data_IF_279273066062
#
_entry.id   IF_279273066062
#
_cell.length_a   1.000
_cell.length_b   1.000
_cell.length_c   1.000
_cell.angle_alpha   90.00
_cell.angle_beta   90.00
_cell.angle_gamma   90.00
#
_symmetry.space_group_name_H-M   'P 1'
#
loop_
_entity.id
_entity.type
_entity.pdbx_description
1 polymer ?
#
# COMPACT_ATOMS: atom_id res chain seq x y z
N UNK A 1 11.70 -7.05 -0.18
CA UNK A 1 11.35 -5.80 1.28
C UNK A 1 12.25 -6.29 2.29
N UNK A 2 12.75 -5.57 3.13
CA UNK A 2 13.87 -5.52 3.98
C UNK A 2 13.14 -5.02 5.38
N UNK A 3 12.95 -5.86 6.46
CA UNK A 3 12.69 -4.83 7.75
C UNK A 3 12.70 -5.85 8.80
N UNK A 4 13.37 -4.73 9.87
CA UNK A 4 13.48 -5.01 11.35
C UNK A 4 12.11 -5.32 12.25
N UNK A 5 11.19 -6.74 12.56
CA UNK A 5 10.42 -6.58 12.97
C UNK A 5 10.49 -6.15 14.63
N UNK A 6 11.46 -6.14 15.38
CA UNK A 6 11.60 -5.98 16.59
C UNK A 6 11.80 -4.24 16.76
N UNK A 7 12.28 -3.54 15.71
CA UNK A 7 12.37 -2.36 15.66
C UNK A 7 10.46 -1.35 15.29
N UNK A 8 9.56 -2.21 14.58
CA UNK A 8 8.81 -2.03 14.10
C UNK A 8 7.72 -2.07 15.56
N UNK A 9 8.06 -3.13 16.26
CA UNK A 9 7.36 -3.10 17.10
C UNK A 9 7.52 -2.41 18.41
N UNK A 10 9.15 -2.07 18.88
CA UNK A 10 9.54 -0.56 19.67
C UNK A 10 8.72 0.89 19.24
N UNK A 11 8.54 0.92 17.64
CA UNK A 11 8.52 2.54 17.33
C UNK A 11 6.81 2.46 17.98
N UNK A 12 5.82 1.16 17.39
CA UNK A 12 4.73 1.30 17.11
C UNK A 12 4.35 1.42 19.11
N UNK A 13 5.20 0.49 19.76
CA UNK A 13 4.65 1.00 21.20
C UNK A 13 5.40 2.78 21.62
N UNK A 14 6.37 3.16 21.04
CA UNK A 14 6.43 4.44 21.29
C UNK A 14 5.54 5.50 21.05
N UNK A 15 5.13 5.35 19.52
CA UNK A 15 4.03 6.06 19.30
C UNK A 15 2.83 5.70 20.19
N UNK A 16 2.78 4.85 21.15
CA UNK A 16 1.37 4.53 21.54
C UNK A 16 1.01 4.83 23.46
N UNK A 17 -0.03 5.44 23.49
CA UNK A 17 0.11 5.72 24.79
C UNK A 17 -0.28 4.48 25.72
N UNK A 18 0.22 4.96 27.06
CA UNK A 18 0.33 3.77 28.21
C UNK A 18 -0.28 2.90 28.42
N UNK A 19 -1.85 3.56 28.01
CA UNK A 19 -3.21 2.31 28.21
C UNK A 19 -3.71 1.36 27.17
N UNK A 20 -2.95 1.67 25.74
CA UNK A 20 -2.97 1.04 24.11
C UNK A 20 -1.91 0.47 24.17
N UNK A 21 -0.74 0.28 25.11
CA UNK A 21 0.66 -0.37 24.71
C UNK A 21 -0.07 -1.88 24.65
N UNK A 22 -0.74 -2.55 25.65
CA UNK A 22 -0.86 -3.54 25.90
C UNK A 22 -1.95 -4.25 25.05
N UNK A 23 -2.59 -3.48 24.02
CA UNK A 23 -3.49 -3.89 22.80
C UNK A 23 -2.66 -4.11 21.74
N UNK A 24 -2.01 -2.90 21.53
CA UNK A 24 -0.78 -2.96 20.69
C UNK A 24 0.82 -3.87 20.61
N UNK A 25 0.54 -4.94 21.46
CA UNK A 25 1.56 -5.98 21.90
C UNK A 25 0.80 -7.12 21.48
N UNK A 26 -0.63 -6.91 21.83
CA UNK A 26 -1.26 -8.34 21.07
C UNK A 26 -1.55 -8.27 19.85
N UNK A 27 -1.84 -7.23 19.05
CA UNK A 27 -2.19 -7.00 18.08
C UNK A 27 -0.67 -7.47 17.05
N UNK A 28 0.08 -6.80 17.57
CA UNK A 28 1.73 -7.14 16.71
C UNK A 28 1.96 -8.80 16.96
N UNK A 29 1.77 -9.14 18.49
CA UNK A 29 1.28 -11.12 18.49
C UNK A 29 1.05 -11.52 17.33
N UNK A 30 -0.58 -11.00 17.39
CA UNK A 30 -1.11 -11.43 16.24
C UNK A 30 -1.19 -11.05 14.91
N UNK A 31 -0.57 -10.39 14.16
CA UNK A 31 0.09 -10.48 13.18
C UNK A 31 1.31 -10.94 12.76
N UNK A 32 2.34 -11.32 13.35
CA UNK A 32 3.54 -12.12 13.72
C UNK A 32 3.09 -13.74 13.45
N UNK A 33 2.18 -14.25 14.22
CA UNK A 33 1.41 -15.28 13.64
C UNK A 33 0.93 -15.18 13.15
N UNK A 34 -0.18 -13.94 12.23
CA UNK A 34 -0.60 -14.52 11.10
C UNK A 34 -0.07 -14.58 9.91
N UNK A 35 1.56 -14.48 9.52
CA UNK A 35 2.53 -14.80 8.89
C UNK A 35 2.94 -16.04 9.12
N UNK A 36 2.91 -16.78 10.09
CA UNK A 36 3.15 -18.25 10.40
C UNK A 36 2.39 -19.18 10.60
N UNK A 37 0.71 -19.02 9.31
CA UNK A 37 -0.11 -20.06 9.60
C UNK A 37 0.09 -21.18 9.61
N UNK A 38 -0.24 -22.44 9.90
CA UNK A 38 -0.11 -23.91 9.34
C UNK A 38 1.46 -24.35 9.72
N UNK A 39 2.49 -23.48 10.22
CA UNK A 39 3.88 -23.65 10.64
C UNK A 39 3.98 -24.16 11.99
N UNK A 40 3.06 -24.04 12.96
CA UNK A 40 2.90 -24.14 14.39
C UNK A 40 4.06 -23.73 15.02
N UNK A 41 4.65 -22.36 14.38
CA UNK A 41 6.33 -21.99 14.49
C UNK A 41 5.26 -21.04 15.69
N UNK A 42 5.84 -20.40 16.37
CA UNK A 42 5.82 -19.06 17.24
C UNK A 42 7.01 -18.10 17.16
N UNK A 43 7.04 -16.65 16.68
CA UNK A 43 7.70 -15.98 16.40
C UNK A 43 8.71 -15.83 17.61
N UNK A 44 7.80 -15.64 19.13
CA UNK A 44 8.91 -15.04 19.66
C UNK A 44 9.63 -16.29 20.73
N UNK A 45 9.36 -17.66 20.36
CA UNK A 45 9.69 -18.92 21.11
C UNK A 45 10.84 -19.25 20.05
N UNK A 46 10.32 -19.47 18.86
CA UNK A 46 10.99 -20.41 17.75
C UNK A 46 11.84 -19.73 16.45
N UNK A 47 11.59 -18.37 16.77
CA UNK A 47 12.34 -17.41 15.27
C UNK A 47 13.35 -16.65 16.28
N UNK A 48 12.57 -15.62 16.89
CA UNK A 48 13.37 -14.26 17.61
C UNK A 48 14.68 -14.49 18.68
N UNK A 49 14.62 -15.88 19.28
CA UNK A 49 15.66 -15.89 19.80
C UNK A 49 17.15 -15.87 19.24
N UNK A 50 17.33 -16.71 17.60
CA UNK A 50 18.36 -16.42 17.04
C UNK A 50 18.52 -15.38 15.81
N UNK A 51 17.04 -14.82 15.46
CA UNK A 51 16.90 -13.59 14.25
C UNK A 51 17.57 -12.71 14.85
N UNK A 52 18.15 -11.59 14.34
CA UNK A 52 19.14 -10.48 14.10
C UNK A 52 18.49 -9.54 13.78
N UNK A 53 18.83 -8.60 12.91
CA UNK A 53 18.03 -7.27 12.82
C UNK A 53 17.21 -7.08 11.48
N UNK A 54 17.54 -8.11 11.07
CA UNK A 54 17.08 -8.27 9.27
C UNK A 54 15.82 -9.45 8.85
N UNK A 55 15.15 -9.08 7.98
CA UNK A 55 14.19 -9.82 7.31
C UNK A 55 13.87 -9.73 5.89
N UNK A 56 14.59 -10.34 4.95
CA UNK A 56 14.24 -9.86 3.49
C UNK A 56 13.43 -11.05 3.31
N UNK A 57 12.36 -10.78 1.83
CA UNK A 57 11.48 -11.29 1.48
C UNK A 57 11.29 -10.87 0.41
N UNK A 58 11.56 -11.97 -0.92
CA UNK A 58 11.79 -11.69 -2.26
C UNK A 58 10.78 -12.77 -2.97
N UNK A 59 9.95 -11.75 -3.79
CA UNK A 59 9.73 -13.00 -5.32
C UNK A 59 10.71 -12.79 -6.03
N UNK A 60 11.05 -14.05 -6.10
CA UNK A 60 12.14 -14.28 -6.92
C UNK A 60 12.53 -14.88 -8.45
N UNK A 61 11.11 -15.34 -9.00
CA UNK A 61 10.78 -15.99 -9.75
C UNK A 61 9.14 -15.81 -10.43
N UNK A 62 8.15 -15.26 -11.34
CA UNK A 62 6.77 -15.92 -11.54
C UNK A 62 6.81 -17.21 -11.61
N UNK A 63 7.39 -18.02 -12.20
CA UNK A 63 7.00 -19.02 -12.20
C UNK A 63 8.54 -20.18 -11.83
N UNK A 64 8.47 -21.03 -11.00
CA UNK A 64 9.11 -21.86 -10.42
C UNK A 64 9.79 -22.93 -11.80
N UNK A 65 8.26 -23.49 -12.68
CA UNK A 65 8.58 -24.65 -13.34
C UNK A 65 9.16 -24.20 -15.05
N UNK A 66 8.47 -23.05 -15.21
CA UNK A 66 8.11 -22.18 -16.06
C UNK A 66 7.47 -22.56 -17.21
N UNK A 67 6.16 -23.48 -16.79
CA UNK A 67 5.03 -23.91 -17.18
C UNK A 67 4.38 -23.24 -17.61
N UNK A 68 3.61 -22.72 -18.85
CA UNK A 68 2.67 -21.70 -18.93
C UNK A 68 1.26 -22.26 -18.66
N UNK A 69 1.28 -23.78 -18.96
CA UNK A 69 0.18 -24.68 -19.13
C UNK A 69 -0.98 -24.82 -17.56
N UNK A 70 0.57 -24.78 -16.71
CA UNK A 70 -0.16 -24.93 -15.60
C UNK A 70 -0.15 -23.85 -13.94
N UNK A 71 -0.52 -22.95 -14.63
CA UNK A 71 -0.71 -21.83 -14.08
C UNK A 71 0.11 -21.21 -13.16
N UNK A 72 0.85 -19.83 -12.95
CA UNK A 72 2.25 -19.61 -12.58
C UNK A 72 2.86 -20.23 -10.93
N UNK A 73 3.88 -20.45 -11.08
CA UNK A 73 4.29 -21.20 -9.52
C UNK A 73 5.10 -19.86 -8.82
N UNK A 74 4.89 -19.17 -8.21
CA UNK A 74 6.01 -17.93 -8.13
C UNK A 74 6.59 -18.59 -6.95
N UNK A 75 7.85 -18.09 -6.97
CA UNK A 75 8.51 -18.68 -6.45
C UNK A 75 8.73 -17.46 -5.26
N UNK A 76 8.96 -17.84 -3.83
CA UNK A 76 8.81 -17.34 -2.87
C UNK A 76 10.59 -17.43 -1.75
N UNK A 77 11.16 -16.46 -1.42
CA UNK A 77 12.22 -16.22 -0.83
C UNK A 77 12.12 -15.27 0.23
N UNK A 78 12.56 -15.98 1.89
CA UNK A 78 12.92 -15.41 3.04
C UNK A 78 14.25 -15.72 3.93
N UNK A 79 15.01 -14.63 3.64
CA UNK A 79 15.95 -15.01 3.78
C UNK A 79 16.22 -13.79 5.65
N UNK A 80 16.92 -14.56 6.52
CA UNK A 80 16.97 -13.92 7.70
C UNK A 80 18.46 -13.66 8.29
N UNK A 81 18.43 -13.00 8.89
CA UNK A 81 20.12 -12.84 9.80
C UNK A 81 20.09 -13.49 11.08
N UNK A 82 20.78 -14.23 11.14
CA UNK A 82 21.04 -14.71 12.35
C UNK A 82 21.98 -14.55 13.48
N UNK A 83 21.81 -14.32 14.76
CA UNK A 83 22.78 -13.97 15.20
C UNK A 83 23.04 -15.00 16.59
N UNK A 84 22.46 -16.13 16.20
CA UNK A 84 22.79 -17.37 16.47
C UNK A 84 22.83 -18.43 15.78
N UNK A 85 23.60 -18.94 14.64
CA UNK A 85 23.26 -19.94 13.43
C UNK A 85 23.12 -21.26 14.11
N UNK A 86 23.94 -21.54 15.20
CA UNK A 86 23.94 -22.88 16.04
C UNK A 86 22.15 -23.23 16.61
N UNK A 87 21.64 -22.13 17.32
CA UNK A 87 20.09 -21.87 18.09
C UNK A 87 19.07 -22.28 16.40
N UNK A 88 19.61 -21.64 15.53
CA UNK A 88 18.83 -21.51 14.01
C UNK A 88 18.58 -23.34 13.87
N UNK A 89 19.92 -23.70 13.40
CA UNK A 89 19.97 -24.80 13.01
C UNK A 89 19.39 -25.85 13.65
N UNK A 90 19.32 -25.89 14.84
CA UNK A 90 18.60 -26.61 16.50
C UNK A 90 17.18 -26.71 16.45
N UNK A 91 16.51 -25.32 16.22
CA UNK A 91 15.23 -24.71 16.06
C UNK A 91 14.67 -25.57 14.60
N UNK A 92 15.29 -25.24 13.28
CA UNK A 92 14.78 -25.79 11.71
C UNK A 92 14.73 -27.45 12.16
N UNK A 93 15.80 -28.29 12.61
CA UNK A 93 15.65 -28.96 12.51
C UNK A 93 15.01 -30.02 13.81
N UNK A 94 15.02 -29.21 14.64
CA UNK A 94 13.03 -29.55 15.75
C UNK A 94 11.68 -29.16 14.77
N UNK A 95 12.00 -28.12 14.15
CA UNK A 95 10.87 -28.04 13.30
C UNK A 95 10.44 -29.49 12.35
N UNK A 96 11.25 -29.74 11.51
CA UNK A 96 11.30 -30.35 10.41
C UNK A 96 10.63 -31.88 11.16
N UNK A 97 11.49 -32.41 12.67
CA UNK A 97 11.06 -33.69 12.90
C UNK A 97 10.01 -33.56 13.63
N UNK A 98 9.07 -32.21 14.06
CA UNK A 98 7.84 -32.50 14.15
C UNK A 98 6.53 -32.21 13.10
N UNK A 99 7.14 -31.59 12.25
CA UNK A 99 6.37 -31.44 10.77
C UNK A 99 6.59 -32.38 9.77
N UNK A 100 7.42 -33.42 9.86
CA UNK A 100 7.60 -34.21 8.44
C UNK A 100 8.18 -35.59 9.15
N UNK A 101 7.99 -36.97 8.63
CA UNK A 101 8.14 -37.83 9.05
C UNK A 101 8.98 -37.79 8.67
N UNK A 102 10.27 -39.18 9.28
CA UNK A 102 11.73 -38.97 8.79
C UNK A 102 11.87 -39.24 7.33
N UNK A 103 11.39 -40.34 7.10
CA UNK A 103 11.13 -40.68 5.62
C UNK A 103 10.71 -39.79 4.51
N UNK A 104 10.22 -38.68 4.61
CA UNK A 104 9.22 -37.62 3.60
C UNK A 104 10.32 -36.53 3.76
N UNK A 105 11.19 -36.09 4.72
CA UNK A 105 12.22 -35.51 4.85
C UNK A 105 13.19 -36.15 3.72
N UNK A 106 13.92 -34.75 2.96
CA UNK A 106 15.08 -35.03 2.12
C UNK A 106 16.06 -34.11 2.70
N UNK A 107 17.33 -34.48 2.63
CA UNK A 107 18.32 -33.58 3.33
C UNK A 107 19.29 -33.51 1.81
N UNK A 108 19.94 -32.50 1.16
CA UNK A 108 20.72 -32.70 0.23
C UNK A 108 22.08 -31.36 0.60
N UNK A 109 23.01 -31.91 -0.35
CA UNK A 109 24.31 -30.59 -0.18
C UNK A 109 24.72 -30.54 -1.14
N UNK A 110 24.14 -29.09 -1.73
CA UNK A 110 23.84 -28.29 -3.07
C UNK A 110 25.06 -27.05 -2.59
N UNK A 111 25.70 -26.61 -3.17
CA UNK A 111 27.05 -25.74 -3.08
C UNK A 111 27.42 -25.73 -2.03
N UNK A 112 28.07 -26.54 -1.08
CA UNK A 112 28.68 -26.47 0.01
C UNK A 112 27.50 -26.25 0.87
N UNK A 113 26.34 -25.96 0.92
CA UNK A 113 25.13 -25.65 1.89
C UNK A 113 23.68 -26.94 1.80
N UNK A 114 23.58 -27.29 3.25
CA UNK A 114 22.17 -28.24 3.75
C UNK A 114 21.07 -27.75 3.31
N UNK A 115 20.79 -27.94 2.13
CA UNK A 115 19.28 -27.33 2.13
C UNK A 115 18.36 -29.05 2.82
N UNK A 116 17.33 -28.36 3.41
CA UNK A 116 16.39 -29.53 3.42
C UNK A 116 14.75 -29.06 3.37
N UNK A 117 14.11 -30.32 2.46
CA UNK A 117 12.92 -30.12 2.37
C UNK A 117 11.81 -31.15 2.15
N UNK A 118 10.57 -31.39 2.52
CA UNK A 118 9.82 -32.31 2.49
C UNK A 118 9.66 -32.64 1.08
N UNK A 119 9.81 -34.48 0.58
CA UNK A 119 9.74 -35.03 -0.51
C UNK A 119 8.06 -34.93 -1.26
N UNK A 120 7.31 -34.49 -0.85
CA UNK A 120 5.98 -34.03 -1.42
C UNK A 120 5.82 -34.19 -2.97
N UNK A 121 6.77 -33.91 -3.33
CA UNK A 121 6.99 -33.26 -4.72
C UNK A 121 7.33 -34.25 -5.98
N UNK A 122 7.37 -35.93 -5.33
CA UNK A 122 7.99 -36.32 -6.08
C UNK A 122 6.66 -37.47 -6.77
N UNK A 123 5.97 -37.53 -5.42
CA UNK A 123 4.80 -38.81 -5.14
C UNK A 123 3.89 -37.80 -5.84
N UNK A 124 3.37 -36.51 -5.12
CA UNK A 124 2.51 -35.64 -5.98
C UNK A 124 2.32 -35.71 -7.21
N UNK A 125 3.68 -35.35 -7.93
CA UNK A 125 3.89 -35.31 -9.20
C UNK A 125 3.94 -36.68 -10.40
N UNK A 126 4.12 -37.63 -9.54
CA UNK A 126 3.94 -39.35 -10.05
C UNK A 126 2.46 -39.90 -10.04
N UNK A 127 1.64 -38.93 -8.56
CA UNK A 127 0.10 -39.30 -8.76
C UNK A 127 -0.57 -38.33 -9.73
N UNK A 128 -0.21 -37.41 -10.04
CA UNK A 128 -0.84 -36.45 -10.69
C UNK A 128 -0.84 -37.24 -12.01
N UNK A 129 1.02 -37.33 -12.78
CA UNK A 129 0.86 -37.79 -14.12
C UNK A 129 0.17 -39.41 -14.26
N UNK A 130 -0.24 -40.26 -13.13
CA UNK A 130 -1.00 -41.16 -12.97
C UNK A 130 -2.60 -41.28 -12.90
N UNK A 131 -2.62 -39.68 -12.65
CA UNK A 131 -4.72 -39.45 -12.75
C UNK A 131 -5.04 -38.00 -13.51
N UNK A 132 -4.01 -37.80 -14.51
CA UNK A 132 -4.52 -37.01 -16.47
C UNK A 132 -5.52 -38.10 -17.15
N UNK A 133 -6.47 -39.05 -16.60
CA UNK A 133 -7.52 -39.68 -17.14
C UNK A 133 -8.98 -39.17 -16.69
N UNK A 134 -8.75 -38.55 -15.39
CA UNK A 134 -10.08 -38.39 -15.05
C UNK A 134 -10.03 -36.68 -13.59
N UNK A 135 -10.07 -35.54 -14.33
CA UNK A 135 -11.51 -34.42 -13.70
C UNK A 135 -10.67 -33.49 -13.79
N UNK A 136 -11.25 -32.45 -14.32
CA UNK A 136 -11.33 -30.71 -14.83
C UNK A 136 -11.60 -30.13 -13.28
N UNK A 137 -10.43 -30.24 -12.33
CA UNK A 137 -10.63 -29.35 -10.99
C UNK A 137 -9.02 -28.78 -10.83
N UNK A 138 -8.52 -28.01 -10.84
CA UNK A 138 -7.18 -27.01 -10.93
C UNK A 138 -6.76 -27.91 -9.22
N UNK A 139 -5.54 -28.48 -9.54
CA UNK A 139 -5.03 -28.73 -8.10
C UNK A 139 -5.03 -28.13 -7.15
N UNK A 140 -4.64 -27.77 -5.82
CA UNK A 140 -4.57 -26.63 -4.57
C UNK A 140 -2.57 -26.39 -5.31
N UNK A 141 -1.92 -25.38 -5.10
CA UNK A 141 -0.59 -25.30 -5.15
C UNK A 141 -0.33 -25.89 -3.42
N UNK A 142 0.91 -27.11 -4.25
CA UNK A 142 1.44 -27.46 -2.52
C UNK A 142 2.32 -26.81 -2.14
N UNK A 143 2.33 -26.00 -1.55
CA UNK A 143 3.46 -24.92 -0.74
C UNK A 143 4.22 -26.15 0.24
N UNK A 144 5.50 -26.11 -0.84
CA UNK A 144 6.62 -27.18 -0.27
C UNK A 144 7.97 -26.20 0.36
N UNK A 145 7.73 -26.18 1.35
CA UNK A 145 8.80 -25.42 2.36
C UNK A 145 9.82 -26.13 2.06
N UNK A 146 11.14 -25.18 1.73
CA UNK A 146 12.70 -25.29 2.22
C UNK A 146 13.50 -25.02 2.84
N UNK A 147 14.49 -25.53 3.47
CA UNK A 147 14.91 -24.47 4.27
C UNK A 147 16.68 -24.55 4.14
N UNK A 148 17.79 -23.60 4.22
CA UNK A 148 18.69 -23.55 4.68
C UNK A 148 19.33 -22.97 5.57
N UNK A 149 20.45 -23.55 6.24
CA UNK A 149 21.68 -22.19 6.72
C UNK A 149 22.50 -21.94 6.70
N UNK A 150 22.77 -20.87 5.64
CA UNK A 150 23.97 -20.71 5.45
C UNK A 150 24.93 -19.43 5.80
N UNK A 151 26.27 -20.20 5.81
CA UNK A 151 27.77 -19.53 7.00
C UNK A 151 26.71 -19.77 8.01
N UNK A 152 27.53 -18.70 8.69
CA UNK A 152 26.84 -18.74 10.46
C UNK A 152 26.21 -17.52 10.40
N UNK A 153 25.71 -16.96 9.36
CA UNK A 153 24.53 -15.36 9.45
C UNK A 153 23.31 -15.84 8.56
N UNK A 154 23.00 -16.83 7.78
CA UNK A 154 21.96 -17.05 7.19
C UNK A 154 20.96 -17.54 7.46
N UNK A 155 19.78 -17.55 7.39
CA UNK A 155 19.04 -18.56 7.43
C UNK A 155 17.87 -18.44 6.08
N UNK A 156 17.83 -19.01 5.38
CA UNK A 156 17.26 -19.20 4.12
C UNK A 156 15.62 -19.76 4.09
N UNK A 157 14.68 -19.53 3.36
CA UNK A 157 13.51 -20.37 3.39
C UNK A 157 12.94 -19.99 2.21
N UNK A 158 12.17 -21.00 1.87
CA UNK A 158 11.36 -20.65 0.74
C UNK A 158 10.26 -21.74 0.39
N UNK A 159 9.30 -21.56 -0.89
CA UNK A 159 8.13 -22.56 -0.85
C UNK A 159 9.02 -23.56 -2.23
N UNK A 160 10.08 -23.34 -2.43
CA UNK A 160 10.65 -24.76 -3.22
C UNK A 160 11.90 -24.97 -3.18
N UNK A 161 12.90 -26.04 -3.14
CA UNK A 161 14.17 -26.41 -3.11
C UNK A 161 14.90 -25.97 -4.53
N UNK A 162 13.99 -25.66 -5.41
CA UNK A 162 14.83 -25.05 -6.97
C UNK A 162 15.04 -23.54 -6.40
N UNK A 163 14.30 -22.63 -5.56
CA UNK A 163 14.23 -20.98 -5.37
C UNK A 163 15.44 -21.00 -4.39
N UNK A 164 16.04 -22.04 -3.20
CA UNK A 164 17.07 -22.04 -2.68
C UNK A 164 18.72 -22.34 -3.58
N UNK A 165 18.09 -23.36 -4.61
CA UNK A 165 19.04 -23.62 -5.53
C UNK A 165 19.54 -22.44 -6.33
N UNK A 166 18.47 -21.70 -6.90
CA UNK A 166 18.51 -20.33 -7.50
C UNK A 166 19.27 -19.57 -7.04
N UNK A 167 18.91 -19.08 -5.60
CA UNK A 167 19.42 -17.85 -4.91
C UNK A 167 21.09 -18.48 -4.11
N UNK A 168 20.98 -19.58 -4.19
CA UNK A 168 22.61 -19.79 -4.10
C UNK A 168 23.71 -19.75 -5.02
N UNK A 169 22.77 -19.98 -6.16
CA UNK A 169 23.90 -19.93 -7.57
C UNK A 169 23.56 -18.61 -7.77
N UNK A 170 23.03 -17.59 -7.91
CA UNK A 170 22.96 -15.94 -8.08
C UNK A 170 23.39 -15.30 -7.36
N UNK A 171 23.87 -15.58 -5.66
CA UNK A 171 24.93 -14.85 -5.03
C UNK A 171 26.46 -14.91 -5.78
N UNK A 172 27.13 -16.74 -6.11
CA UNK A 172 27.93 -16.48 -6.32
C UNK A 172 27.92 -16.00 -7.74
N UNK A 173 26.98 -15.74 -8.51
CA UNK A 173 27.61 -14.54 -9.77
C UNK A 173 27.24 -13.15 -9.47
N UNK A 174 28.82 -12.07 -9.69
CA UNK A 174 28.54 -10.89 -9.39
C UNK A 174 27.61 -10.68 -9.75
N UNK A 175 27.20 -10.37 -11.20
CA UNK A 175 25.95 -9.81 -12.39
C UNK A 175 24.53 -10.00 -11.53
N UNK A 176 24.27 -11.77 -11.03
CA UNK A 176 22.97 -11.31 -10.22
C UNK A 176 23.02 -10.93 -9.19
N UNK A 177 23.64 -10.27 -8.08
CA UNK A 177 23.69 -10.08 -7.04
C UNK A 177 22.99 -8.69 -7.03
N UNK A 178 22.02 -8.34 -5.94
CA UNK A 178 21.22 -7.43 -6.21
C UNK A 178 22.27 -6.23 -5.20
N UNK A 179 23.32 -6.71 -4.83
CA UNK A 179 24.39 -5.80 -4.14
C UNK A 179 25.23 -4.70 -5.05
N UNK A 180 25.02 -5.35 -6.31
CA UNK A 180 26.06 -4.98 -7.55
C UNK A 180 24.83 -4.29 -8.90
N UNK A 181 23.54 -4.30 -8.08
CA UNK A 181 22.61 -3.83 -8.97
C UNK A 181 22.24 -2.40 -9.09
N UNK A 182 22.51 -1.41 -10.05
CA UNK A 182 22.92 0.35 -10.18
C UNK A 182 21.41 0.65 -9.42
N UNK A 183 20.30 -0.24 -10.00
CA UNK A 183 18.69 0.44 -9.35
C UNK A 183 19.23 -0.26 -7.57
N UNK A 184 19.58 -1.04 -6.79
CA UNK A 184 19.46 -1.07 -5.73
C UNK A 184 20.62 -0.18 -4.90
N UNK A 185 21.69 0.29 -5.49
CA UNK A 185 22.87 1.23 -5.05
C UNK A 185 21.91 2.86 -5.08
N UNK A 186 21.37 3.01 -6.08
CA UNK A 186 20.72 4.21 -6.20
C UNK A 186 19.31 3.89 -5.31
N UNK A 187 18.99 3.21 -5.06
CA UNK A 187 17.86 2.64 -4.19
C UNK A 187 18.47 3.56 -2.82
N UNK A 188 19.40 2.14 -2.18
CA UNK A 188 20.23 2.70 -1.01
C UNK A 188 20.60 4.25 -1.03
N UNK A 189 21.45 4.99 -1.50
CA UNK A 189 21.75 6.21 -1.83
C UNK A 189 20.37 7.16 -1.22
N UNK A 190 19.14 6.93 -1.46
CA UNK A 190 18.11 7.65 -1.24
C UNK A 190 17.20 7.26 0.16
N UNK A 191 17.37 5.98 0.73
CA UNK A 191 17.07 5.81 1.84
C UNK A 191 17.47 6.42 3.62
N UNK A 192 16.34 6.75 3.96
CA UNK A 192 16.31 8.14 4.91
C UNK A 192 17.02 7.26 6.25
N UNK A 193 17.59 8.09 6.96
CA UNK A 193 18.17 7.21 8.17
C UNK A 193 17.39 6.65 9.21
N UNK A 194 15.96 7.07 8.56
CA UNK A 194 15.33 6.80 9.95
C UNK A 194 13.84 5.97 9.66
N UNK A 195 14.59 5.18 8.06
CA UNK A 195 13.78 4.31 7.62
C UNK A 195 13.99 2.52 8.29
N UNK A 196 12.26 2.39 8.24
CA UNK A 196 12.84 1.29 9.43
C UNK A 196 12.01 -0.08 8.16
N UNK A 197 11.96 0.08 6.95
CA UNK A 197 11.98 -0.76 6.31
C UNK A 197 11.81 -0.36 4.94
N UNK A 198 12.00 -1.03 3.58
CA UNK A 198 12.73 -0.94 2.26
C UNK A 198 12.04 -2.07 1.41
N UNK A 199 11.26 -1.58 0.63
CA UNK A 199 10.60 -2.25 -0.24
C UNK A 199 11.29 -2.06 -1.73
N UNK A 200 11.81 -2.54 -2.91
CA UNK A 200 12.09 -2.57 -3.59
C UNK A 200 11.31 -3.38 -4.90
N UNK A 201 10.92 -2.37 -6.15
CA UNK A 201 9.95 -3.57 -7.02
C UNK A 201 10.46 -3.17 -8.22
N UNK A 202 10.39 -4.25 -9.28
CA UNK A 202 11.12 -3.99 -10.16
C UNK A 202 9.55 -4.06 -10.78
N UNK A 203 9.09 -2.87 -11.78
CA UNK A 203 8.23 -2.67 -12.59
C UNK A 203 7.90 -3.49 -13.75
N UNK A 204 8.65 -3.89 -14.37
CA UNK A 204 8.55 -4.78 -16.31
C UNK A 204 8.39 -6.24 -15.51
N UNK A 205 8.84 -7.07 -14.11
CA UNK A 205 8.89 -7.99 -13.63
C UNK A 205 7.48 -7.88 -12.79
N UNK A 206 7.09 -7.05 -11.84
CA UNK A 206 5.77 -7.12 -11.60
C UNK A 206 4.59 -6.92 -12.47
N UNK A 207 4.46 -6.24 -13.90
CA UNK A 207 3.61 -6.52 -15.03
C UNK A 207 3.50 -8.02 -15.51
N UNK A 208 4.30 -8.44 -15.70
CA UNK A 208 4.12 -9.65 -16.08
C UNK A 208 3.71 -10.93 -14.87
N UNK A 209 4.05 -10.73 -13.80
CA UNK A 209 3.69 -11.81 -12.55
C UNK A 209 2.15 -10.88 -12.15
N UNK A 210 1.53 -10.04 -12.35
CA UNK A 210 -0.19 -9.47 -12.04
C UNK A 210 -0.90 -9.87 -12.98
N UNK A 211 -0.22 -9.30 -14.67
CA UNK A 211 -1.12 -9.38 -15.62
C UNK A 211 -0.98 -10.20 -16.50
N UNK A 212 -0.03 -11.41 -16.50
CA UNK A 212 0.49 -12.55 -17.49
C UNK A 212 0.94 -11.69 -18.86
N UNK A 213 1.25 -10.44 -18.67
CA UNK A 213 1.69 -10.15 -20.03
C UNK A 213 3.31 -9.63 -20.04
N UNK A 214 3.90 -10.67 -21.41
CA UNK A 214 4.91 -10.60 -21.54
C UNK A 214 5.74 -9.61 -21.53
N UNK A 215 7.45 -9.65 -20.87
CA UNK A 215 7.84 -8.44 -20.09
C UNK A 215 7.98 -7.06 -21.61
N UNK A 216 7.63 -5.66 -21.56
CA UNK A 216 7.11 -4.66 -22.30
C UNK A 216 8.76 -4.81 -23.23
N UNK A 217 8.37 -5.42 -24.88
CA UNK A 217 9.68 -4.99 -25.18
C UNK A 217 9.99 -3.15 -25.74
N UNK A 218 9.15 -2.40 -24.77
CA UNK A 218 9.88 -0.73 -24.81
C UNK A 218 10.44 -0.50 -23.92
N UNK A 219 11.78 0.14 -23.65
CA UNK A 219 12.39 0.77 -22.66
C UNK A 219 11.60 1.57 -22.05
N UNK A 220 11.10 1.32 -20.82
CA UNK A 220 10.61 2.42 -20.00
C UNK A 220 11.34 3.32 -19.17
N UNK A 221 10.97 4.50 -18.95
CA UNK A 221 11.81 5.56 -18.36
C UNK A 221 12.29 5.03 -17.08
N UNK A 222 11.36 4.02 -16.57
CA UNK A 222 11.71 4.12 -14.79
C UNK A 222 11.82 2.41 -14.78
N UNK A 223 12.53 1.55 -14.00
CA UNK A 223 12.95 0.42 -14.29
C UNK A 223 12.56 -0.28 -12.64
N UNK A 224 12.34 0.40 -11.98
CA UNK A 224 11.97 0.08 -10.59
C UNK A 224 10.93 1.02 -9.54
N UNK A 225 10.51 0.37 -8.88
CA UNK A 225 9.87 1.36 -7.62
C UNK A 225 10.58 1.07 -6.15
N UNK A 226 11.10 2.10 -5.68
CA UNK A 226 11.69 2.28 -3.86
C UNK A 226 10.39 3.05 -3.32
N UNK A 227 10.35 2.06 -2.13
CA UNK A 227 9.31 2.80 -1.19
C UNK A 227 10.15 2.39 0.45
N UNK A 228 10.07 3.31 0.91
CA UNK A 228 11.04 3.76 2.08
C UNK A 228 9.92 3.89 3.15
N UNK A 229 9.78 2.95 4.06
CA UNK A 229 9.00 3.65 5.80
C UNK A 229 9.61 3.90 6.56
N UNK A 230 9.16 4.59 7.07
CA UNK A 230 9.43 5.40 8.37
C UNK A 230 8.37 6.16 9.19
N UNK A 231 8.49 6.62 10.54
CA UNK A 231 7.42 7.22 11.28
C UNK A 231 7.92 8.72 11.49
N UNK A 232 6.90 9.69 11.41
CA UNK A 232 7.40 10.66 11.92
C UNK A 232 6.65 10.95 13.02
N UNK A 233 7.22 10.78 13.72
CA UNK A 233 6.95 10.81 15.71
C UNK A 233 8.61 11.81 15.76
N UNK A 234 9.34 12.67 15.25
CA UNK A 234 10.54 13.71 15.71
C UNK A 234 10.72 15.02 14.91
N UNK A 235 10.03 15.29 14.01
CA UNK A 235 10.02 16.22 13.79
C UNK A 235 9.51 17.78 13.77
N UNK A 236 8.37 17.79 15.10
CA UNK A 236 8.01 18.72 15.89
C UNK A 236 7.55 18.28 16.92
N UNK A 237 8.18 19.07 18.08
CA UNK A 237 8.19 18.26 19.48
C UNK A 237 6.70 18.38 19.99
N UNK A 238 5.88 17.45 20.83
CA UNK A 238 4.63 17.19 21.21
C UNK A 238 3.87 18.11 21.03
N UNK A 239 3.08 18.66 19.92
CA UNK A 239 1.35 18.86 19.94
C UNK A 239 0.73 17.52 19.92
N UNK A 240 -0.11 18.02 21.66
CA UNK A 240 -1.27 17.02 22.30
C UNK A 240 -2.50 16.80 20.77
N UNK A 241 -2.26 15.24 20.32
CA UNK A 241 -3.24 14.62 19.53
C UNK A 241 -2.45 13.86 18.42
N UNK A 242 -1.79 14.47 17.62
CA UNK A 242 -0.73 14.07 16.69
C UNK A 242 -0.38 12.72 17.01
N UNK A 243 -1.16 11.68 16.64
CA UNK A 243 -1.00 9.68 16.45
C UNK A 243 0.60 10.12 15.55
N UNK A 244 1.62 9.34 15.92
CA UNK A 244 2.76 9.42 14.76
C UNK A 244 2.71 8.90 13.76
N UNK A 245 2.24 9.19 12.57
CA UNK A 245 2.42 7.81 11.55
C UNK A 245 3.11 7.57 10.50
N UNK A 246 2.34 6.61 10.21
CA UNK A 246 3.62 5.77 9.76
C UNK A 246 3.80 6.55 7.81
N UNK A 247 4.80 6.95 7.50
CA UNK A 247 5.10 7.57 6.68
C UNK A 247 5.77 7.04 5.61
N UNK A 248 5.49 6.82 4.20
CA UNK A 248 6.11 5.93 2.99
C UNK A 248 6.57 7.16 1.99
N UNK A 249 7.80 7.68 1.93
CA UNK A 249 8.71 7.62 0.60
C UNK A 249 8.67 7.37 -0.25
N UNK A 250 8.13 7.29 -1.42
CA UNK A 250 8.21 6.42 -2.47
C UNK A 250 9.21 7.27 -3.86
N UNK A 251 10.13 6.41 -4.14
CA UNK A 251 10.85 6.80 -5.73
C UNK A 251 10.94 6.33 -6.97
N UNK A 252 10.69 6.47 -8.38
CA UNK A 252 10.86 5.43 -9.38
C UNK A 252 12.28 6.13 -9.26
N UNK A 253 12.79 4.87 -9.80
CA UNK A 253 14.08 4.95 -10.32
C UNK A 253 13.75 4.82 -11.74
N UNK A 254 14.72 5.17 -12.67
CA UNK A 254 15.12 5.49 -13.74
C UNK A 254 16.16 4.45 -14.44
N UNK A 255 15.58 4.10 -15.90
CA UNK A 255 16.40 2.71 -16.54
C UNK A 255 17.90 3.27 -16.70
N UNK A 256 18.28 4.16 -17.14
CA UNK A 256 19.73 4.58 -16.79
C UNK A 256 20.05 6.11 -15.55
N UNK A 257 21.39 5.87 -15.96
CA UNK A 257 22.02 6.92 -14.28
C UNK A 257 21.62 8.27 -14.70
N UNK A 258 20.23 8.69 -14.49
CA UNK A 258 19.63 9.95 -13.96
C UNK A 258 20.64 10.47 -13.08
N UNK A 259 20.82 11.76 -13.02
CA UNK A 259 21.68 12.52 -11.67
C UNK A 259 20.47 12.99 -10.49
N UNK A 260 20.72 12.38 -9.57
CA UNK A 260 20.28 12.26 -8.20
C UNK A 260 19.43 13.53 -8.56
N UNK A 261 17.88 13.50 -8.62
CA UNK A 261 17.24 14.50 -8.13
C UNK A 261 16.66 14.96 -6.99
N UNK A 262 17.27 16.37 -6.69
CA UNK A 262 16.97 17.25 -5.05
C UNK A 262 15.66 16.20 -4.74
N UNK A 263 15.48 15.88 -3.36
CA UNK A 263 14.05 16.36 -3.18
C UNK A 263 13.09 17.52 -3.07
N UNK A 264 12.67 18.23 -3.65
CA UNK A 264 12.07 19.37 -4.43
C UNK A 264 11.29 20.04 -3.00
N UNK A 265 10.72 19.09 -1.55
CA UNK A 265 10.64 19.30 -0.75
C UNK A 265 11.57 18.80 0.87
N UNK A 266 12.23 20.15 1.35
CA UNK A 266 12.68 19.90 2.85
C UNK A 266 12.03 19.59 4.25
N UNK A 267 10.89 19.91 3.83
CA UNK A 267 10.21 20.23 5.08
C UNK A 267 8.67 19.67 4.41
N UNK A 268 7.83 19.29 5.43
CA UNK A 268 6.72 18.88 5.14
C UNK A 268 5.85 20.54 4.91
N UNK A 269 4.64 19.91 3.61
CA UNK A 269 4.38 20.86 3.16
C UNK A 269 2.63 21.00 4.22
N UNK A 270 2.85 22.90 4.73
CA UNK A 270 1.83 23.64 5.26
C UNK A 270 0.52 23.04 4.93
N UNK A 271 0.24 23.03 4.25
CA UNK A 271 -1.46 22.38 3.71
C UNK A 271 -1.92 21.03 4.51
N UNK A 272 -0.66 20.28 5.33
CA UNK A 272 -0.77 19.15 5.84
C UNK A 272 -1.52 19.47 6.97
N UNK A 273 -1.21 20.74 7.49
CA UNK A 273 -2.00 20.89 9.02
C UNK A 273 -3.48 21.27 9.14
N UNK A 274 -4.46 21.44 8.02
CA UNK A 274 -5.78 21.19 7.61
C UNK A 274 -6.49 19.82 7.80
N UNK A 275 -5.46 18.95 7.36
CA UNK A 275 -6.24 17.55 7.23
C UNK A 275 -6.32 16.81 8.68
N UNK A 276 -7.81 16.11 8.94
CA UNK A 276 -7.70 15.96 10.46
C UNK A 276 -7.05 14.83 10.53
N UNK A 277 -6.49 14.59 11.75
CA UNK A 277 -5.10 13.74 12.06
C UNK A 277 -5.92 12.43 12.36
N UNK A 278 -7.53 11.36 11.95
CA UNK A 278 -8.01 10.63 12.11
C UNK A 278 -8.23 10.06 10.45
N UNK A 279 -7.39 10.69 9.61
CA UNK A 279 -7.53 10.51 7.80
C UNK A 279 -7.13 9.23 7.88
N UNK A 280 -7.68 8.46 7.40
CA UNK A 280 -7.09 7.35 7.02
C UNK A 280 -5.98 7.01 5.52
N UNK A 281 -5.70 7.81 5.17
CA UNK A 281 -5.06 8.16 3.67
C UNK A 281 -5.02 9.79 3.87
N UNK A 282 -3.18 10.18 3.35
CA UNK A 282 -2.97 11.38 3.04
C UNK A 282 -2.19 11.14 2.58
N UNK A 283 -2.46 11.94 0.95
CA UNK A 283 -1.22 12.51 0.02
C UNK A 283 -1.06 14.23 0.73
N UNK A 284 0.36 14.24 0.01
CA UNK A 284 0.53 15.84 0.06
C UNK A 284 1.87 15.71 -0.47
N UNK A 285 1.78 17.52 -1.19
CA UNK A 285 3.06 17.64 -2.36
C UNK A 285 2.49 19.15 -2.42
N UNK A 286 3.67 19.91 -3.77
CA UNK A 286 3.71 20.87 -4.61
C UNK A 286 3.29 20.73 -5.72
N UNK A 287 2.87 21.77 -6.56
CA UNK A 287 2.31 20.92 -8.05
C UNK A 287 1.19 20.03 -8.78
N UNK A 288 0.40 19.89 -7.73
CA UNK A 288 -0.46 18.72 -7.75
C UNK A 288 -0.79 18.81 -9.94
N UNK A 289 -0.77 19.76 -10.11
CA UNK A 289 -1.41 19.67 -11.97
C UNK A 289 0.36 19.31 -12.54
N UNK A 290 1.10 19.49 -12.48
CA UNK A 290 2.44 18.95 -13.09
C UNK A 290 2.51 17.57 -12.85
N UNK A 291 2.68 17.42 -11.65
CA UNK A 291 2.51 15.85 -11.05
C UNK A 291 1.50 14.76 -11.72
N UNK A 292 0.03 15.46 -11.78
CA UNK A 292 -0.66 14.34 -12.50
C UNK A 292 -0.60 14.48 -13.97
N UNK A 293 -0.36 15.33 -14.62
CA UNK A 293 0.79 15.21 -15.64
C UNK A 293 1.49 14.61 -15.88
N UNK A 294 2.74 14.34 -15.38
CA UNK A 294 3.46 13.80 -15.30
C UNK A 294 3.02 12.12 -14.70
N UNK A 295 2.19 12.24 -13.88
CA UNK A 295 1.91 10.80 -13.48
C UNK A 295 1.23 10.03 -14.63
N UNK A 296 0.45 10.93 -15.37
CA UNK A 296 -0.49 10.45 -16.44
C UNK A 296 0.34 9.77 -18.10
N UNK A 297 1.43 10.71 -17.80
CA UNK A 297 2.11 10.66 -19.29
C UNK A 297 3.10 9.27 -18.75
N UNK A 298 3.93 8.79 -17.18
CA UNK A 298 4.35 8.07 -17.15
C UNK A 298 4.04 6.83 -16.98
N UNK A 299 2.91 6.53 -16.49
CA UNK A 299 1.67 5.59 -16.06
C UNK A 299 1.23 5.06 -17.00
N UNK A 300 1.12 5.40 -18.32
CA UNK A 300 0.28 5.57 -19.47
C UNK A 300 0.29 4.44 -19.82
N UNK A 301 2.22 3.74 -19.62
CA UNK A 301 3.04 3.01 -20.52
C UNK A 301 3.12 1.64 -19.26
N UNK A 302 2.41 1.70 -18.29
CA UNK A 302 2.45 0.78 -17.83
C UNK A 302 1.22 0.20 -17.31
N UNK A 303 0.45 -0.79 -17.85
CA UNK A 303 -0.71 -1.20 -17.32
C UNK A 303 -0.57 -1.80 -15.87
N UNK A 304 -0.17 -1.60 -15.45
CA UNK A 304 0.24 -1.99 -13.73
C UNK A 304 -1.12 -1.12 -12.76
N UNK A 305 -2.02 -1.56 -12.57
CA UNK A 305 -2.74 -0.86 -11.13
C UNK A 305 -3.42 0.86 -12.05
N UNK A 306 -2.88 1.27 -12.90
CA UNK A 306 -3.69 2.57 -13.31
C UNK A 306 -4.50 2.45 -14.04
N UNK A 307 -4.92 1.49 -14.71
CA UNK A 307 -6.17 1.09 -15.38
C UNK A 307 -7.11 0.77 -14.38
N UNK A 308 -6.81 0.53 -12.98
CA UNK A 308 -7.98 0.47 -12.05
C UNK A 308 -8.02 1.88 -11.49
N UNK A 309 -6.82 2.25 -10.99
CA UNK A 309 -7.15 4.13 -10.54
C UNK A 309 -8.09 5.10 -11.57
N UNK A 310 -7.24 4.83 -13.09
CA UNK A 310 -8.28 5.60 -13.92
C UNK A 310 -9.57 5.26 -14.38
N UNK A 311 -10.27 3.68 -14.10
CA UNK A 311 -11.51 3.46 -13.71
C UNK A 311 -12.31 4.10 -12.85
N UNK A 312 -11.58 4.01 -11.50
CA UNK A 312 -11.89 4.37 -9.83
C UNK A 312 -12.10 6.26 -10.14
N UNK A 313 -10.97 6.49 -10.74
CA UNK A 313 -11.69 8.10 -11.02
C UNK A 313 -12.42 8.14 -11.81
N UNK A 314 -12.45 7.65 -13.08
CA UNK A 314 -13.68 7.94 -14.63
C UNK A 314 -14.97 7.69 -13.93
N UNK A 315 -15.14 6.72 -13.17
CA UNK A 315 -16.36 6.71 -12.24
C UNK A 315 -16.63 7.32 -11.59
N UNK A 316 -15.86 8.22 -10.83
CA UNK A 316 -16.34 9.24 -9.75
C UNK A 316 -16.38 10.57 -10.74
N UNK A 317 -15.54 10.82 -12.07
CA UNK A 317 -16.10 12.21 -12.39
C UNK A 317 -17.33 11.59 -13.37
N UNK A 318 -17.30 10.63 -13.64
CA UNK A 318 -18.75 10.55 -14.62
C UNK A 318 -19.81 10.43 -13.73
N UNK A 319 -19.63 10.29 -12.35
CA UNK A 319 -20.44 10.39 -11.35
C UNK A 319 -21.03 12.08 -10.40
N UNK A 320 -19.90 12.63 -10.70
CA UNK A 320 -19.93 13.89 -9.99
C UNK A 320 -19.77 14.85 -11.34
N UNK A 321 -20.25 14.76 -12.57
CA UNK A 321 -19.77 15.44 -14.03
C UNK A 321 -18.82 16.75 -14.07
N UNK A 322 -17.70 15.71 -13.14
CA UNK A 322 -16.81 16.90 -13.48
C UNK A 322 -15.25 15.88 -13.93
N UNK A 323 -13.99 16.53 -14.29
CA UNK A 323 -12.98 16.40 -14.60
C UNK A 323 -12.20 16.61 -13.57
N UNK A 324 -11.37 15.92 -12.96
CA UNK A 324 -10.46 16.29 -12.03
C UNK A 324 -9.11 16.86 -12.19
N UNK A 325 -8.80 16.42 -13.23
CA UNK A 325 -7.21 16.82 -14.46
C UNK A 325 -7.78 17.90 -14.68
N UNK A 326 -8.89 18.24 -15.70
CA UNK A 326 -8.93 20.01 -15.67
C UNK A 326 -10.04 20.64 -14.96
N UNK A 327 -10.67 20.48 -13.97
CA UNK A 327 -11.65 21.31 -13.48
C UNK A 327 -10.90 21.47 -12.17
N UNK A 328 -10.42 20.34 -10.98
CA UNK A 328 -9.41 20.43 -9.94
C UNK A 328 -8.01 20.54 -9.73
N UNK A 329 -7.31 19.73 -10.50
CA UNK A 329 -5.84 19.37 -10.57
C UNK A 329 -5.32 20.87 -11.09
N UNK A 330 -6.00 20.90 -12.41
CA UNK A 330 -5.39 21.73 -13.13
C UNK A 330 -4.19 22.99 -13.19
N UNK A 331 -5.55 23.84 -11.64
CA UNK A 331 -5.01 24.91 -10.85
C UNK A 331 -4.48 25.09 -9.72
N UNK A 332 -4.01 23.65 -9.04
CA UNK A 332 -3.56 23.40 -8.06
C UNK A 332 -1.79 23.66 -8.00
N UNK A 333 -1.22 24.57 -7.89
CA UNK A 333 0.09 24.66 -8.50
C UNK A 333 1.25 25.09 -7.57
N UNK A 334 0.22 25.51 -6.22
CA UNK A 334 1.23 25.21 -4.55
C UNK A 334 1.40 24.24 -4.09
N UNK A 335 1.27 24.58 -2.48
CA UNK A 335 1.35 23.62 -1.79
C UNK A 335 -0.37 22.65 -2.07
N UNK A 336 -0.18 21.28 -1.64
CA UNK A 336 -1.75 20.73 -1.34
C UNK A 336 -1.58 19.76 -0.61
N UNK A 337 -2.95 18.90 0.01
CA UNK A 337 -2.86 18.28 0.68
C UNK A 337 -4.31 17.17 0.35
N UNK A 338 -4.40 16.11 0.22
CA UNK A 338 -5.20 15.18 -0.08
C UNK A 338 -5.63 14.23 1.05
N UNK A 339 -7.03 14.23 1.94
CA UNK A 339 -7.04 13.61 3.07
C UNK A 339 -8.18 12.52 2.89
N UNK A 340 -8.33 11.45 3.09
CA UNK A 340 -9.35 10.41 2.96
C UNK A 340 -9.92 10.27 4.32
N UNK A 341 -11.39 10.32 4.72
CA UNK A 341 -12.31 10.42 6.18
C UNK A 341 -12.81 9.35 5.94
N UNK A 342 -12.60 8.29 7.36
CA UNK A 342 -13.80 7.20 6.92
C UNK A 342 -14.53 7.54 7.80
N UNK A 343 -15.92 7.17 7.64
CA UNK A 343 -16.96 6.90 8.07
C UNK A 343 -17.39 5.74 8.82
N UNK A 344 -18.14 6.15 10.31
CA UNK A 344 -18.71 5.13 10.35
C UNK A 344 -19.92 4.68 10.33
N UNK A 345 -20.95 5.40 9.49
CA UNK A 345 -22.03 5.03 8.90
C UNK A 345 -22.32 4.90 7.63
N UNK A 346 -21.28 4.90 6.98
CA UNK A 346 -21.51 4.15 5.28
C UNK A 346 -19.79 3.70 5.26
N UNK A 347 -20.02 2.97 3.37
CA UNK A 347 -18.45 2.37 3.27
C UNK A 347 -17.71 3.27 2.65
N UNK A 348 -18.21 4.68 2.08
CA UNK A 348 -17.51 5.27 1.59
C UNK A 348 -17.15 6.45 2.01
N UNK A 349 -15.90 6.59 1.91
CA UNK A 349 -15.35 7.99 2.88
C UNK A 349 -15.75 9.17 2.06
N UNK A 350 -15.07 10.04 2.88
CA UNK A 350 -15.38 11.55 2.61
C UNK A 350 -14.25 11.91 2.36
N UNK A 351 -13.61 13.41 1.37
CA UNK A 351 -12.30 13.45 1.12
C UNK A 351 -12.27 15.37 1.69
N UNK A 352 -11.07 15.37 1.70
CA UNK A 352 -10.77 16.72 1.85
C UNK A 352 -9.38 17.36 0.99
N UNK A 353 -9.74 18.00 0.28
CA UNK A 353 -8.58 18.75 -0.89
C UNK A 353 -8.38 20.02 0.29
N UNK A 354 -7.10 20.20 0.05
CA UNK A 354 -6.60 21.41 0.68
C UNK A 354 -5.36 21.93 -0.11
N UNK A 355 -5.22 23.07 -0.48
CA UNK A 355 -4.64 24.00 -1.76
C UNK A 355 -4.91 25.03 -1.36
N UNK A 356 -3.21 25.48 -1.42
CA UNK A 356 -2.58 26.42 -1.62
C UNK A 356 -2.83 27.54 -2.62
N UNK A 357 -3.53 28.60 -2.44
CA UNK A 357 -3.61 29.92 -3.07
C UNK A 357 -2.58 29.86 -4.00
N UNK A 358 -3.00 30.42 -5.52
CA UNK A 358 -2.17 30.64 -6.73
C UNK A 358 -2.97 31.58 -7.32
N UNK A 359 -2.87 32.60 -8.21
CA UNK A 359 -3.58 33.48 -9.33
C UNK A 359 -4.36 32.59 -9.85
N UNK A 360 -4.37 31.27 -10.17
CA UNK A 360 -5.30 30.19 -10.66
C UNK A 360 -6.13 30.17 -10.09
N UNK A 361 -6.11 29.67 -8.49
CA UNK A 361 -7.00 29.77 -7.46
C UNK A 361 -8.50 30.26 -7.84
N UNK A 362 -8.89 31.54 -7.83
CA UNK A 362 -9.67 32.06 -7.81
C UNK A 362 -10.66 31.66 -9.24
N UNK A 363 -10.18 31.59 -10.40
CA UNK A 363 -10.60 30.83 -11.56
C UNK A 363 -11.03 29.24 -11.78
N UNK A 364 -10.17 28.77 -11.00
CA UNK A 364 -10.35 27.17 -10.84
C UNK A 364 -11.58 26.92 -9.49
N UNK A 365 -11.87 27.73 -8.90
CA UNK A 365 -13.01 27.81 -7.95
C UNK A 365 -14.08 28.35 -8.55
N UNK A 366 -14.05 29.52 -9.23
CA UNK A 366 -15.45 30.04 -10.28
C UNK A 366 -15.99 29.08 -10.77
N UNK A 367 -15.07 27.96 -11.96
CA UNK A 367 -15.42 26.88 -12.72
C UNK A 367 -16.07 25.80 -11.81
N UNK A 368 -15.60 25.39 -10.92
CA UNK A 368 -16.76 24.63 -10.17
C UNK A 368 -17.72 24.79 -9.29
N UNK A 369 -17.77 26.12 -9.37
CA UNK A 369 -19.29 26.67 -8.60
C UNK A 369 -20.21 27.08 -9.75
N UNK A 370 -19.79 27.17 -11.01
CA UNK A 370 -20.36 27.09 -11.98
C UNK A 370 -20.62 25.45 -12.90
N UNK A 371 -19.69 24.82 -12.22
CA UNK A 371 -20.24 23.40 -12.64
C UNK A 371 -21.49 22.76 -11.62
N UNK A 372 -21.17 23.37 -10.38
CA UNK A 372 -21.96 22.87 -9.50
C UNK A 372 -23.68 23.43 -10.01
N UNK A 373 -23.45 24.37 -10.21
CA UNK A 373 -24.60 24.99 -10.81
C UNK A 373 -25.58 24.69 -11.73
N UNK A 374 -24.71 24.11 -12.54
CA UNK A 374 -25.46 23.42 -14.18
C UNK A 374 -26.35 22.42 -13.56
N UNK A 375 -25.78 21.59 -12.11
CA UNK A 375 -26.52 20.71 -11.74
C UNK A 375 -27.40 20.82 -11.05
N UNK A 376 -28.08 21.70 -10.86
CA UNK A 376 -29.09 22.08 -10.01
C UNK A 376 -28.50 22.10 -8.51
N UNK A 377 -27.04 22.45 -8.21
CA UNK A 377 -26.65 22.61 -6.63
C UNK A 377 -26.64 23.97 -6.19
N UNK A 378 -27.06 24.68 -5.70
CA UNK A 378 -27.21 26.01 -5.34
C UNK A 378 -25.96 26.33 -4.01
N UNK A 379 -25.34 27.83 -4.45
CA UNK A 379 -24.24 27.62 -3.71
C UNK A 379 -25.02 28.74 -2.96
N UNK A 380 -24.38 28.61 -0.83
CA UNK A 380 -24.89 29.29 -0.15
C UNK A 380 -23.56 29.86 0.69
N UNK A 381 -23.75 31.13 1.11
CA UNK A 381 -22.54 30.95 2.10
C UNK A 381 -23.31 31.09 3.42
N UNK A 382 -22.45 30.40 4.39
CA UNK A 382 -22.94 30.58 5.84
C UNK A 382 -21.25 31.53 6.28
N UNK A 383 -21.32 31.73 7.89
CA UNK A 383 -20.42 32.14 8.81
C UNK A 383 -20.68 31.18 9.75
N UNK A 384 -19.22 31.27 10.14
CA UNK A 384 -18.72 30.23 11.05
C UNK A 384 -18.16 31.57 12.24
N UNK A 385 -18.53 31.87 13.18
CA UNK A 385 -18.01 32.47 14.21
C UNK A 385 -16.47 31.33 15.20
N UNK A 386 -15.63 31.64 14.80
CA UNK A 386 -14.54 31.07 15.73
C UNK A 386 -13.76 31.75 16.41
N UNK A 387 -13.08 31.67 17.39
CA UNK A 387 -12.25 32.29 18.78
C UNK A 387 -11.86 33.28 17.89
N UNK A 388 -11.26 33.31 17.26
CA UNK A 388 -9.90 34.28 16.40
C UNK A 388 -11.14 35.21 15.31
N UNK A 389 -12.35 34.96 15.04
CA UNK A 389 -12.90 36.13 14.57
C UNK A 389 -14.06 35.10 13.18
N UNK A 390 -15.12 35.98 12.80
CA UNK A 390 -15.89 35.16 11.41
C UNK A 390 -15.71 34.78 10.39
N UNK A 391 -15.72 33.60 10.26
CA UNK A 391 -14.92 32.55 8.97
C UNK A 391 -16.09 32.48 7.61
N UNK A 392 -15.65 32.97 6.53
CA UNK A 392 -16.64 32.77 5.23
C UNK A 392 -16.67 31.59 5.16
N UNK A 393 -17.73 30.57 4.75
CA UNK A 393 -18.29 28.65 3.87
C UNK A 393 -18.91 29.26 3.45
N UNK A 394 -18.74 28.42 2.31
CA UNK A 394 -19.50 28.19 1.06
C UNK A 394 -19.83 26.42 0.48
N UNK A 395 -21.05 26.66 0.72
CA UNK A 395 -22.17 25.16 0.78
C UNK A 395 -22.59 24.86 -0.54
N UNK A 396 -22.25 23.50 -1.15
CA UNK A 396 -22.85 23.19 -2.38
C UNK A 396 -24.23 22.40 -2.28
N UNK A 397 -25.83 22.81 -2.09
CA UNK A 397 -26.20 22.23 -1.68
C UNK A 397 -27.44 21.42 -2.80
N UNK A 398 -28.27 20.80 -2.61
CA UNK A 398 -28.92 20.11 -3.99
C UNK A 398 -30.31 19.74 -3.04
N UNK A 399 -31.43 20.38 -3.75
CA UNK A 399 -32.66 20.44 -3.09
C UNK A 399 -33.54 18.86 -3.41
N UNK A 400 -34.13 18.42 -2.84
CA UNK A 400 -35.25 17.91 -3.22
C UNK A 400 -36.28 17.66 -2.61
N UNK A 401 -37.53 17.18 -3.61
CA UNK A 401 -39.11 17.66 -2.63
C UNK A 401 -39.60 15.70 -2.50
N UNK A 402 -39.58 15.28 -1.03
CA UNK A 402 -40.25 14.35 -0.63
C UNK A 402 -42.05 14.27 -0.92
N UNK A 403 -42.41 14.09 -1.08
CA UNK A 403 -44.02 13.91 -1.37
C UNK A 403 -44.57 12.93 -0.67
N UNK A 404 -44.67 13.12 0.84
CA UNK A 404 -45.64 11.62 1.52
C UNK A 404 -47.10 11.20 1.09
N UNK A 405 -46.81 10.06 0.69
CA UNK A 405 -48.24 9.74 0.35
C UNK A 405 -49.60 9.35 1.91
N UNK A 406 -50.46 10.15 1.61
CA UNK A 406 -51.01 9.42 2.22
C UNK A 406 -51.65 8.30 3.10
N UNK A 407 -51.00 7.98 4.62
CA UNK A 407 -51.80 6.26 5.01
C UNK A 407 -52.66 5.87 4.31
N UNK A 408 -52.63 4.93 3.74
CA UNK A 408 -53.87 3.90 3.38
C UNK A 408 -54.60 3.27 4.09
N UNK A 409 -54.44 3.79 6.11
CA UNK A 409 -54.46 2.95 6.94
C UNK A 409 -55.59 3.96 8.02
N UNK A 410 -56.35 4.69 7.45
CA UNK A 410 -57.29 5.51 8.55
C UNK A 410 -58.43 6.86 7.94
N UNK A 411 -59.67 5.54 8.20
CA UNK A 411 -60.82 6.27 7.65
C UNK A 411 -61.12 7.58 8.77
N UNK A 412 -59.98 8.58 8.26
CA UNK A 412 -60.17 10.10 8.73
C UNK A 412 -59.78 11.11 6.90
N UNK A 413 -60.92 11.67 6.85
CA UNK A 413 -60.80 12.92 5.99
C UNK A 413 -59.07 13.01 5.10
N UNK A 414 -59.09 12.98 4.22
CA UNK A 414 -57.86 12.94 3.42
C UNK A 414 -57.33 14.80 3.84
N UNK A 415 -56.15 14.18 4.47
CA UNK A 415 -55.21 15.37 4.36
C UNK A 415 -54.27 15.41 2.96
N UNK A 416 -54.08 16.95 2.88
CA UNK A 416 -53.53 17.31 1.83
C UNK A 416 -52.09 16.69 1.37
N UNK A 417 -51.24 15.78 1.14
CA UNK A 417 -50.31 15.51 0.62
C UNK A 417 -48.88 16.55 1.41
N UNK A 418 -48.34 16.29 1.89
CA UNK A 418 -47.41 17.35 2.53
C UNK A 418 -46.23 16.83 1.77
N UNK A 419 -45.48 18.22 1.03
CA UNK A 419 -44.59 18.65 0.72
C UNK A 419 -43.38 18.71 1.51
N UNK A 420 -42.63 17.47 1.86
CA UNK A 420 -41.56 18.15 2.89
C UNK A 420 -40.10 18.67 1.63
N UNK A 421 -39.63 19.88 1.88
CA UNK A 421 -38.24 19.98 1.36
C UNK A 421 -36.99 19.76 2.04
N UNK A 422 -35.92 18.58 1.61
CA UNK A 422 -35.11 18.34 2.14
C UNK A 422 -34.09 18.92 1.57
N UNK A 423 -33.11 19.39 2.02
CA UNK A 423 -32.15 20.06 1.76
C UNK A 423 -30.61 18.70 1.86
N UNK A 424 -29.68 18.64 1.13
CA UNK A 424 -28.89 17.73 0.88
C UNK A 424 -27.17 18.17 0.66
N UNK A 425 -26.60 18.28 1.58
CA UNK A 425 -24.99 19.26 1.36
C UNK A 425 -24.37 18.25 0.58
N UNK A 426 -23.58 18.84 -0.81
CA UNK A 426 -23.03 17.90 -1.98
C UNK A 426 -21.47 18.16 -1.42
N UNK A 427 -21.24 19.68 -1.13
CA UNK A 427 -19.87 19.87 -0.14
C UNK A 427 -19.85 21.12 0.29
N UNK A 428 -18.71 21.35 0.70
CA UNK A 428 -18.19 22.43 1.78
C UNK A 428 -16.81 23.27 0.82
N UNK A 429 -16.70 24.58 0.85
CA UNK A 429 -15.30 25.04 0.32
C UNK A 429 -15.44 26.75 1.44
N UNK A 430 -13.91 26.50 2.02
CA UNK A 430 -13.55 27.44 3.09
C UNK A 430 -12.03 27.92 2.74
N UNK A 431 -11.72 29.19 2.85
CA UNK A 431 -10.39 29.78 2.89
C UNK A 431 -10.10 30.17 4.02
N UNK A 432 -8.56 29.77 4.59
CA UNK A 432 -8.15 29.49 5.55
C UNK A 432 -6.76 30.15 5.34
N UNK A 433 -6.04 31.21 5.94
CA UNK A 433 -5.22 32.21 5.54
C UNK A 433 -5.00 32.11 3.87
N UNK A 434 -3.77 31.55 3.81
CA UNK A 434 -3.01 31.02 1.86
C UNK A 434 -3.75 29.88 1.44
N UNK A 435 -4.72 29.40 1.74
CA UNK A 435 -5.27 27.66 1.71
C UNK A 435 -6.43 27.66 1.54
N UNK A 436 -7.53 27.01 0.30
CA UNK A 436 -8.51 27.09 0.04
C UNK A 436 -8.67 25.09 0.76
N UNK A 437 -9.53 25.29 1.11
CA UNK A 437 -9.93 23.99 1.70
C UNK A 437 -11.67 23.08 1.18
N UNK A 438 -11.38 22.17 0.23
CA UNK A 438 -12.53 21.97 -0.42
C UNK A 438 -12.72 20.07 0.75
N UNK A 439 -14.06 20.36 0.56
CA UNK A 439 -14.70 18.75 1.51
C UNK A 439 -15.64 18.16 0.82
N UNK A 440 -15.90 17.39 -0.03
CA UNK A 440 -16.52 16.40 -0.65
C UNK A 440 -17.00 15.56 0.31
N UNK A 441 -18.78 15.56 0.27
CA UNK A 441 -19.62 14.35 1.06
C UNK A 441 -20.16 13.56 0.51
N UNK A 442 -19.64 12.44 0.04
CA UNK A 442 -19.87 11.15 -0.62
C UNK A 442 -21.37 10.81 -0.72
N UNK A 443 -22.45 10.71 -1.18
CA UNK A 443 -23.74 10.27 -0.98
C UNK A 443 -24.29 10.19 -2.31
N UNK A 444 -24.63 8.63 -2.65
CA UNK A 444 -25.78 8.46 -3.71
C UNK A 444 -27.06 8.28 -2.89
#
# INVERSE_FOLDING_TARGET
MLVNPDRLQAVQLLATSADQRGQVREDFHRLQQAFLPDTRLSYWRDIQPWLDDEITVAITTSDIDRDLSNGAQVGYLVAMTAKDSDLARRTLRSFWKRHTRAKDLVSESYAGVQIVYRHTLEKARQRQAALETETDTDPPPILTLASAVVGDRFVLLSNSPKVLRDALNNVQVAELGLVNSSAYQQALAHVPKQAIALTLINLPQLSTWVMGQPEPLLSHPYESLLSTWSIDSLRDGLRDGSRDSLVTDTLLLAAEEQPPVQPQLSEPVGALRFIPAHSSLTLAGIDLSQRWQQLETNWASYEIGWGAVQRSLATFEQAQHISLSEDVFSWITGEYALGMLPRTDRVQPDWVLVAQRSPQTAAGLEKLDAIAQSHNVMLGALTLDTPTGSQAIYVWTKFSTKVSQPSQNSKARSMPSSVALEAKVEGVRATVGDYEILRHLWKQ
#
